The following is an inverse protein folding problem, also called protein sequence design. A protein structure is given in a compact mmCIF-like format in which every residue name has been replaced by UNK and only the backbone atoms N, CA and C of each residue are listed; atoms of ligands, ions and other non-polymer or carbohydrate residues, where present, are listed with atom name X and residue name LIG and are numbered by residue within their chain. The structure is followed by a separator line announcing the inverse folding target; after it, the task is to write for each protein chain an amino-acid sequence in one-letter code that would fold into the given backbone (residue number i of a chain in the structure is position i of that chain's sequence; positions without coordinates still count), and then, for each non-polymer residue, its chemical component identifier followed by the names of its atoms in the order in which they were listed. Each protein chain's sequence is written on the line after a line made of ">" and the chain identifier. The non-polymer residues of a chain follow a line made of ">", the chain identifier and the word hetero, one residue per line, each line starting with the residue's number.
data_IF_316616653496
#
_entry.id   IF_316616653496
#
_cell.length_a   1.000
_cell.length_b   1.000
_cell.length_c   1.000
_cell.angle_alpha   90.00
_cell.angle_beta   90.00
_cell.angle_gamma   90.00
#
_symmetry.space_group_name_H-M   'P 1'
#
loop_
_entity.id
_entity.type
_entity.pdbx_description
1 polymer ?
#
# COMPACT_ATOMS: atom_id res chain seq x y z
N UNK A 1 12.12 3.59 -10.09
CA UNK A 1 10.77 4.39 -9.86
C UNK A 1 10.05 4.47 -10.06
N UNK A 2 8.59 3.36 -8.82
CA UNK A 2 8.94 2.71 -7.97
C UNK A 2 7.73 1.66 -8.12
N UNK A 3 8.30 0.33 -8.66
CA UNK A 3 7.47 -0.74 -8.43
C UNK A 3 6.28 -0.67 -6.86
N UNK A 4 7.39 -0.14 -5.63
CA UNK A 4 6.42 -0.19 -4.50
C UNK A 4 5.71 1.08 -4.44
N UNK A 5 5.60 2.59 -5.43
CA UNK A 5 4.34 3.49 -5.41
C UNK A 5 3.19 2.76 -6.67
N UNK A 6 4.11 1.88 -7.10
CA UNK A 6 2.14 0.79 -8.00
C UNK A 6 1.93 0.17 -7.15
N UNK A 7 2.65 -0.79 -5.70
CA UNK A 7 1.66 -1.10 -5.22
C UNK A 7 1.07 -0.69 -4.61
N UNK A 8 1.55 0.62 -3.28
CA UNK A 8 0.99 1.62 -2.87
C UNK A 8 -0.30 2.06 -3.38
N UNK A 9 -0.06 2.54 -4.62
CA UNK A 9 -1.62 3.13 -5.52
C UNK A 9 -2.63 1.43 -5.41
N UNK A 10 -2.00 0.50 -5.72
CA UNK A 10 -2.90 0.01 -5.75
C UNK A 10 -3.55 -0.81 -4.62
N UNK A 11 -2.90 -0.65 -3.68
CA UNK A 11 -3.23 -1.02 -2.64
C UNK A 11 -4.43 -0.33 -1.80
N UNK A 12 -4.10 1.19 -1.35
CA UNK A 12 -4.68 1.95 -1.51
C UNK A 12 -6.27 2.24 -2.18
N UNK A 13 -6.29 1.86 -3.46
CA UNK A 13 -7.52 2.22 -4.67
C UNK A 13 -8.13 0.67 -4.25
N UNK A 14 -7.56 -0.02 -4.03
CA UNK A 14 -8.30 -1.61 -3.31
C UNK A 14 -8.97 -0.99 -2.12
N UNK A 15 -8.37 -0.30 -1.42
CA UNK A 15 -9.31 -0.10 0.44
C UNK A 15 -10.23 0.86 0.01
N UNK A 16 -9.84 1.87 -0.64
CA UNK A 16 -10.79 3.13 -0.62
C UNK A 16 -11.87 2.94 -1.92
N UNK A 17 -11.87 2.06 -2.73
CA UNK A 17 -12.67 1.95 -4.14
C UNK A 17 -12.66 3.13 -5.19
N UNK A 18 -12.05 3.97 -5.20
CA UNK A 18 -11.26 5.18 -5.85
C UNK A 18 -10.50 5.89 -5.80
N UNK A 19 -9.91 6.16 -7.43
CA UNK A 19 -8.60 6.56 -7.73
C UNK A 19 -8.56 8.23 -7.00
N UNK A 20 -9.41 8.60 -6.82
CA UNK A 20 -9.56 10.24 -5.96
C UNK A 20 -9.34 9.87 -4.88
N UNK A 21 -9.77 9.03 -4.10
CA UNK A 21 -9.48 8.76 -2.63
C UNK A 21 -8.37 8.69 -2.06
N UNK A 22 -7.53 7.60 -2.95
CA UNK A 22 -6.72 6.84 -3.25
C UNK A 22 -5.26 7.79 -3.49
N UNK A 23 -5.23 8.54 -4.12
CA UNK A 23 -4.25 9.87 -4.83
C UNK A 23 -4.01 10.95 -3.48
N UNK A 24 -5.52 11.33 -2.93
CA UNK A 24 -5.81 12.03 -1.68
C UNK A 24 -5.13 11.74 -0.42
N UNK A 25 -5.20 10.02 -0.27
CA UNK A 25 -4.29 9.90 0.73
C UNK A 25 -2.87 9.13 0.60
N UNK A 26 -2.62 9.26 -0.64
CA UNK A 26 -1.09 8.86 -1.08
C UNK A 26 -0.57 10.62 -1.56
N UNK A 27 -0.77 11.78 -1.20
CA UNK A 27 -0.55 12.98 -1.76
C UNK A 27 -0.15 13.14 -3.05
N UNK A 28 -0.98 12.44 -4.11
CA UNK A 28 -0.87 12.25 -5.42
C UNK A 28 -1.96 12.56 -6.63
N UNK A 29 -1.98 12.56 -7.74
CA UNK A 29 -2.93 12.99 -7.96
C UNK A 29 -4.24 11.73 -8.42
N UNK A 30 -4.83 12.03 -8.98
CA UNK A 30 -5.95 10.45 -9.31
C UNK A 30 -5.11 10.42 -10.87
N UNK A 31 -4.74 10.43 -11.44
CA UNK A 31 -4.27 10.55 -13.06
C UNK A 31 -2.83 9.66 -12.42
N UNK A 32 -2.00 10.11 -11.83
CA UNK A 32 -0.75 9.23 -11.03
C UNK A 32 -1.17 8.47 -10.28
N UNK A 33 -2.29 8.06 -9.59
CA UNK A 33 -2.51 6.39 -9.16
C UNK A 33 -3.04 6.02 -10.43
N UNK A 34 -3.99 6.42 -11.11
CA UNK A 34 -4.16 5.83 -12.49
C UNK A 34 -3.21 4.79 -13.32
N UNK A 35 -2.03 6.21 -13.36
CA UNK A 35 -1.11 5.48 -14.45
C UNK A 35 -0.35 4.50 -13.83
N UNK A 36 -0.42 4.75 -12.16
CA UNK A 36 0.88 3.58 -11.71
C UNK A 36 0.12 2.13 -11.93
N UNK A 37 -0.99 2.24 -11.11
CA UNK A 37 -1.71 0.71 -11.63
C UNK A 37 -1.87 0.30 -12.44
N UNK A 38 -2.25 1.26 -13.54
CA UNK A 38 -2.05 0.45 -15.18
C UNK A 38 -0.59 0.04 -15.26
N UNK A 39 0.86 0.93 -14.78
CA UNK A 39 2.11 0.26 -15.26
C UNK A 39 1.91 -1.05 -14.28
N UNK A 40 1.87 -1.21 -13.31
CA UNK A 40 1.58 -2.42 -12.45
C UNK A 40 0.86 -3.87 -13.30
N UNK A 41 0.04 -3.43 -13.51
CA UNK A 41 -1.05 -4.63 -14.18
C UNK A 41 -0.37 -4.46 -15.65
N UNK A 42 0.17 -4.06 -16.38
CA UNK A 42 1.34 -4.09 -17.56
C UNK A 42 2.45 -4.95 -17.32
N UNK A 43 3.19 -4.38 -16.30
CA UNK A 43 4.08 -5.30 -15.95
C UNK A 43 3.88 -6.80 -14.96
N UNK A 44 3.12 -6.96 -14.57
CA UNK A 44 2.17 -8.60 -14.26
C UNK A 44 1.30 -9.12 -15.15
N UNK A 45 0.93 -8.40 -16.52
CA UNK A 45 0.14 -9.02 -17.63
C UNK A 45 -1.15 -9.22 -17.16
N UNK A 46 -1.40 -8.79 -16.00
CA UNK A 46 -2.94 -8.65 -15.40
C UNK A 46 -3.60 -7.96 -15.23
N UNK A 47 -5.01 -8.00 -15.12
CA UNK A 47 -5.69 -6.75 -14.48
C UNK A 47 -6.39 -7.17 -13.01
N UNK A 48 -5.84 -6.26 -11.89
CA UNK A 48 -6.38 -6.24 -11.31
C UNK A 48 -7.35 -5.35 -10.43
N UNK A 49 -7.66 -4.37 -11.29
CA UNK A 49 -9.06 -3.82 -11.26
C UNK A 49 -10.05 -4.11 -12.18
N UNK A 50 -11.41 -3.71 -11.81
CA UNK A 50 -12.44 -3.56 -12.86
C UNK A 50 -12.77 -2.46 -12.71
N UNK A 51 -12.63 -1.45 -13.77
CA UNK A 51 -12.69 -0.16 -13.68
C UNK A 51 -14.23 0.04 -14.57
N UNK A 52 -15.28 0.37 -13.62
CA UNK A 52 -16.74 0.90 -13.66
C UNK A 52 -17.02 2.30 -13.57
N UNK A 53 -17.32 3.47 -14.26
CA UNK A 53 -17.69 4.49 -14.59
C UNK A 53 -18.19 5.58 -12.85
N UNK A 54 -18.67 4.18 -12.60
CA UNK A 54 -19.21 4.81 -10.60
C UNK A 54 -18.60 3.71 -9.71
N UNK A 55 -17.74 2.58 -10.02
CA UNK A 55 -17.79 2.08 -8.79
C UNK A 55 -16.08 1.32 -9.59
N UNK A 56 -14.67 1.10 -8.47
CA UNK A 56 -13.93 0.22 -8.88
C UNK A 56 -13.83 -1.10 -7.82
N UNK A 57 -13.97 -2.28 -8.65
CA UNK A 57 -13.57 -3.30 -7.64
C UNK A 57 -12.83 -4.25 -8.11
N UNK A 58 -12.25 -4.89 -7.73
CA UNK A 58 -11.10 -5.93 -7.68
C UNK A 58 -11.68 -6.89 -8.35
N UNK A 59 -10.83 -7.46 -9.23
CA UNK A 59 -10.72 -8.82 -9.76
C UNK A 59 -10.57 -10.10 -8.99
N UNK A 60 -10.54 -10.97 -9.29
CA UNK A 60 -10.56 -12.32 -8.49
C UNK A 60 -8.78 -12.46 -8.29
N UNK A 61 -8.15 -12.30 -9.57
CA UNK A 61 -6.64 -11.97 -9.61
C UNK A 61 -6.30 -10.72 -8.43
N UNK A 62 -6.93 -9.55 -8.36
CA UNK A 62 -6.87 -8.50 -7.82
C UNK A 62 -7.04 -8.48 -6.12
N UNK A 63 -7.77 -9.76 -5.80
CA UNK A 63 -8.17 -10.34 -4.47
C UNK A 63 -6.98 -10.59 -3.70
N UNK A 64 -6.48 -11.98 -4.67
CA UNK A 64 -5.38 -12.30 -4.45
C UNK A 64 -4.04 -11.72 -4.01
N UNK A 65 -4.01 -11.01 -5.20
CA UNK A 65 -2.59 -9.76 -5.02
C UNK A 65 -2.76 -9.00 -4.27
N UNK A 66 -4.24 -8.36 -3.31
CA UNK A 66 -4.22 -7.82 -2.88
C UNK A 66 -3.90 -8.04 -1.34
N UNK A 67 -3.92 -9.03 -1.26
CA UNK A 67 -4.05 -10.21 0.67
C UNK A 67 -2.38 -10.00 0.28
N UNK A 68 -1.35 -10.65 -0.19
CA UNK A 68 -0.17 -10.77 -0.26
C UNK A 68 0.26 -9.23 -0.31
N UNK A 69 0.07 -8.12 -0.94
CA UNK A 69 0.49 -7.05 -1.29
C UNK A 69 0.17 -6.21 0.53
N UNK A 70 -0.92 -6.65 1.05
CA UNK A 70 -0.75 -5.99 2.19
C UNK A 70 0.24 -6.66 3.20
N UNK A 71 0.30 -7.80 3.26
CA UNK A 71 1.15 -8.53 4.20
C UNK A 71 2.66 -7.64 3.98
N UNK A 72 2.93 -7.43 2.53
CA UNK A 72 4.29 -6.87 2.30
C UNK A 72 4.86 -5.51 2.71
N UNK A 73 3.38 -4.86 2.90
CA UNK A 73 3.55 -3.45 3.36
C UNK A 73 3.57 -3.63 4.73
N UNK A 74 2.60 -4.37 5.46
CA UNK A 74 3.03 -4.63 6.87
C UNK A 74 4.43 -5.01 7.23
N UNK A 75 4.72 -6.01 6.39
CA UNK A 75 6.43 -6.75 6.82
C UNK A 75 7.25 -5.53 6.70
N UNK A 76 7.27 -4.23 5.20
CA UNK A 76 8.13 -3.34 5.23
C UNK A 76 7.45 -2.33 7.20
N UNK A 77 6.45 -2.31 6.96
CA UNK A 77 6.26 -1.32 8.59
C UNK A 77 6.90 -1.64 9.50
N UNK A 78 6.73 -2.90 9.93
CA UNK A 78 7.23 -3.63 11.27
C UNK A 78 8.85 -3.21 10.81
N UNK A 79 9.52 -3.66 10.04
CA UNK A 79 11.08 -3.28 9.71
C UNK A 79 11.23 -2.01 10.05
N UNK A 80 10.90 -0.92 9.23
CA UNK A 80 11.02 0.40 9.72
C UNK A 80 11.16 0.54 11.50
N UNK A 81 10.08 -0.01 12.13
CA UNK A 81 9.45 -0.02 13.33
C UNK A 81 10.66 -0.49 14.40
N UNK A 82 10.99 -1.40 14.00
CA UNK A 82 11.98 -2.86 14.41
C UNK A 82 13.17 -1.60 14.58
N UNK A 83 13.84 -0.92 13.83
CA UNK A 83 14.93 0.65 13.46
C UNK A 83 14.65 1.70 14.62
N UNK A 84 13.61 1.80 14.58
CA UNK A 84 12.92 3.44 14.91
C UNK A 84 13.13 2.93 16.55
N UNK A 85 12.80 1.64 16.68
CA UNK A 85 12.94 1.09 18.43
C UNK A 85 14.01 1.28 18.66
N UNK A 86 15.20 0.94 17.64
CA UNK A 86 16.69 0.53 18.15
C UNK A 86 17.44 1.86 17.99
N UNK A 87 16.52 3.14 17.24
CA UNK A 87 17.30 4.36 17.89
C UNK A 87 16.62 5.11 18.66
N UNK A 88 15.43 4.68 19.75
CA UNK A 88 14.81 5.39 20.33
C UNK A 88 15.82 4.15 21.69
N UNK A 89 17.42 4.93 21.70
CA UNK A 89 17.72 4.58 23.06
C UNK A 89 17.03 4.71 24.44
N UNK A 90 16.84 3.50 25.88
CA UNK A 90 15.77 3.77 26.55
C UNK A 90 16.55 4.82 27.31
N UNK A 91 16.22 5.78 27.84
CA UNK A 91 17.02 6.92 28.05
C UNK A 91 15.81 6.79 29.55
N UNK A 92 15.48 6.05 30.35
CA UNK A 92 15.22 5.81 31.51
C UNK A 92 15.39 4.69 32.25
N UNK A 93 15.65 5.18 33.95
CA UNK A 93 15.77 4.66 35.12
C UNK A 93 14.71 3.36 35.15
N UNK A 94 14.73 2.08 34.86
CA UNK A 94 13.63 1.21 34.58
C UNK A 94 13.86 1.04 36.09
N UNK A 95 12.84 1.12 37.48
CA UNK A 95 13.14 0.47 38.84
C UNK A 95 12.38 -0.79 38.84
N UNK A 96 12.29 -1.38 38.52
CA UNK A 96 11.97 -3.24 39.15
C UNK A 96 11.90 -2.57 40.71
N UNK A 97 10.34 -2.98 41.25
CA UNK A 97 9.95 -3.29 42.67
C UNK A 97 9.53 -4.85 42.60
N UNK A 98 10.13 -5.45 43.59
CA UNK A 98 9.89 -6.71 43.52
C UNK A 98 8.41 -6.67 44.43
#
# INVERSE_FOLDING_TARGET
>A
MDRLNGLLAFARTAELGSFVTAGRALGISASAVGKSVARLEQELGVRLLQRSTRRIGLTEEGKLFNERVRRILDDIEDAEAMLSRTRETPRGRLRIST
#
